data_IF_708464375811
#
_entry.id   IF_708464375811
#
_cell.length_a   1.000
_cell.length_b   1.000
_cell.length_c   1.000
_cell.angle_alpha   90.00
_cell.angle_beta   90.00
_cell.angle_gamma   90.00
#
_symmetry.space_group_name_H-M   'P 1'
#
loop_
_entity.id
_entity.type
_entity.pdbx_description
1 polymer ?
#
# COMPACT_ATOMS: atom_id res chain seq x y z
N UNK A 1 -10.40 16.29 1.60
CA UNK A 1 -9.85 15.74 -0.08
C UNK A 1 -10.05 14.51 -0.55
N UNK A 2 -10.23 13.90 -0.75
CA UNK A 2 -10.86 12.47 -1.22
C UNK A 2 -9.55 11.79 -1.84
N UNK A 3 -8.77 10.86 -1.36
CA UNK A 3 -7.52 10.25 -1.51
C UNK A 3 -7.81 9.14 -2.01
N UNK A 4 -8.55 9.15 -3.41
CA UNK A 4 -8.88 8.19 -4.75
C UNK A 4 -7.59 8.76 -5.50
N UNK A 5 -6.31 8.26 -6.07
CA UNK A 5 -5.56 8.05 -6.08
C UNK A 5 -4.93 9.64 -7.21
N UNK A 6 -4.49 10.07 -6.14
CA UNK A 6 -3.69 12.05 -6.56
C UNK A 6 -2.42 11.49 -7.57
N UNK A 7 -2.68 10.91 -8.69
CA UNK A 7 -1.68 11.22 -9.66
C UNK A 7 -3.14 12.11 -10.84
N UNK A 8 -2.82 13.54 -10.65
CA UNK A 8 -3.36 14.68 -11.10
C UNK A 8 -3.84 13.69 -12.61
N UNK A 9 -5.02 14.35 -13.22
CA UNK A 9 -5.47 13.81 -14.47
C UNK A 9 -5.43 12.12 -14.23
N UNK A 10 -5.74 11.66 -13.66
CA UNK A 10 -5.75 10.23 -13.69
C UNK A 10 -7.20 9.62 -13.66
N UNK A 11 -8.21 9.99 -12.63
CA UNK A 11 -9.01 9.99 -12.07
C UNK A 11 -10.20 11.07 -12.28
N UNK A 12 -11.55 11.26 -12.80
CA UNK A 12 -12.36 12.27 -13.16
C UNK A 12 -13.87 11.76 -12.31
N UNK A 13 -14.25 12.80 -11.31
CA UNK A 13 -15.90 12.65 -11.34
C UNK A 13 -16.83 13.23 -12.32
N UNK A 14 -17.65 12.57 -12.77
CA UNK A 14 -18.54 13.10 -13.60
C UNK A 14 -20.38 12.55 -13.22
N UNK A 15 -21.03 13.08 -13.89
CA UNK A 15 -22.29 12.51 -13.56
C UNK A 15 -23.06 12.63 -14.97
N UNK A 16 -23.51 11.04 -15.43
CA UNK A 16 -24.22 10.66 -16.82
C UNK A 16 -25.39 9.91 -16.50
N UNK A 17 -26.50 10.41 -17.18
CA UNK A 17 -28.01 9.77 -16.80
C UNK A 17 -28.24 9.73 -15.93
N UNK A 18 -28.23 10.47 -14.64
CA UNK A 18 -28.15 10.33 -13.62
C UNK A 18 -27.78 10.06 -12.22
N UNK A 19 -26.22 9.54 -12.84
CA UNK A 19 -25.52 8.41 -11.86
C UNK A 19 -24.04 9.32 -11.96
N UNK A 20 -23.73 9.30 -10.45
CA UNK A 20 -22.44 9.37 -10.44
C UNK A 20 -21.00 8.22 -11.16
N UNK A 21 -20.36 8.81 -11.89
CA UNK A 21 -19.53 7.76 -12.49
C UNK A 21 -17.67 8.52 -12.41
N UNK A 22 -17.22 7.51 -12.10
CA UNK A 22 -15.78 7.63 -11.98
C UNK A 22 -14.90 7.19 -13.54
N UNK A 23 -14.18 7.78 -14.18
CA UNK A 23 -13.32 7.70 -15.17
C UNK A 23 -11.65 7.34 -14.59
N UNK A 24 -11.32 6.44 -14.64
CA UNK A 24 -9.98 6.25 -14.42
C UNK A 24 -9.16 5.81 -15.79
N UNK A 25 -8.41 6.28 -16.19
CA UNK A 25 -7.41 6.30 -16.90
C UNK A 25 -6.13 5.23 -16.32
N UNK A 26 -6.57 3.79 -16.86
CA UNK A 26 -6.39 2.20 -17.03
C UNK A 26 -6.45 1.78 -18.14
N UNK A 27 -5.88 0.35 -18.07
CA UNK A 27 -5.88 -0.90 -18.83
C UNK A 27 -7.18 -1.65 -18.12
N UNK A 28 -7.33 -2.26 -19.47
CA UNK A 28 -8.31 -3.27 -19.74
C UNK A 28 -8.50 -4.64 -18.71
N UNK A 29 -7.25 -4.87 -18.29
CA UNK A 29 -6.80 -6.15 -17.11
C UNK A 29 -6.91 -5.66 -15.92
N UNK A 30 -7.24 -4.20 -15.53
CA UNK A 30 -7.64 -3.68 -14.37
C UNK A 30 -9.44 -4.40 -14.16
N UNK A 31 -10.12 -4.21 -15.31
CA UNK A 31 -11.54 -4.67 -15.77
C UNK A 31 -11.53 -6.72 -15.46
N UNK A 32 -10.25 -7.03 -15.64
CA UNK A 32 -10.25 -9.05 -15.47
C UNK A 32 -9.88 -8.85 -14.15
N UNK A 33 -9.34 -7.91 -13.52
CA UNK A 33 -8.39 -8.02 -12.22
C UNK A 33 -9.96 -7.45 -11.22
N UNK A 34 -10.68 -6.83 -11.43
CA UNK A 34 -12.04 -6.34 -10.51
C UNK A 34 -12.48 -7.13 -10.73
N UNK A 35 -12.92 -8.05 -12.10
CA UNK A 35 -13.46 -9.48 -12.03
C UNK A 35 -13.67 -10.71 -11.11
N UNK A 36 -12.12 -11.18 -11.19
CA UNK A 36 -11.84 -11.58 -10.42
C UNK A 36 -11.77 -11.56 -8.81
N UNK A 37 -11.49 -10.55 -8.43
CA UNK A 37 -11.66 -10.03 -7.11
C UNK A 37 -13.43 -10.38 -6.59
N UNK A 38 -13.66 -9.37 -7.49
CA UNK A 38 -15.38 -9.89 -7.09
C UNK A 38 -15.97 -11.31 -6.90
N UNK A 39 -15.15 -12.27 -7.67
CA UNK A 39 -16.06 -13.14 -7.47
C UNK A 39 -14.85 -14.28 -6.12
N UNK A 40 -13.81 -13.42 -5.84
CA UNK A 40 -13.38 -14.35 -4.72
C UNK A 40 -14.18 -13.64 -3.29
N UNK A 41 -14.91 -12.27 -3.56
CA UNK A 41 -15.40 -11.41 -2.19
C UNK A 41 -17.13 -12.00 -2.47
N UNK A 42 -17.29 -12.73 -3.33
CA UNK A 42 -18.87 -12.61 -3.19
C UNK A 42 -19.76 -13.62 -2.27
N UNK A 43 -20.91 -12.91 -1.78
CA UNK A 43 -21.02 -13.34 -0.39
C UNK A 43 -20.42 -13.46 0.74
N UNK A 44 -19.14 -12.54 0.50
CA UNK A 44 -18.06 -13.03 1.88
C UNK A 44 -18.31 -11.59 2.61
N UNK A 45 -18.09 -11.69 4.11
CA UNK A 45 -18.35 -10.49 5.41
C UNK A 45 -17.70 -10.26 5.52
N UNK A 46 -17.73 -9.73 6.59
CA UNK A 46 -16.31 -9.12 7.47
C UNK A 46 -17.16 -8.44 8.96
N UNK A 47 -16.23 -8.49 9.98
CA UNK A 47 -16.55 -7.89 10.94
C UNK A 47 -15.73 -6.75 11.29
N UNK A 48 -16.83 -5.35 11.66
CA UNK A 48 -15.84 -3.96 11.90
C UNK A 48 -16.69 -3.50 13.01
N UNK A 49 -16.08 -3.25 13.75
CA UNK A 49 -16.47 -2.82 15.12
C UNK A 49 -18.13 -3.14 15.78
N UNK A 50 -17.73 -4.27 15.48
CA UNK A 50 -18.95 -5.53 16.05
C UNK A 50 -20.38 -5.82 14.61
N UNK A 51 -20.24 -4.82 13.88
CA UNK A 51 -20.75 -4.47 12.72
C UNK A 51 -20.40 -5.74 11.56
N UNK A 52 -21.76 -6.47 11.02
CA UNK A 52 -20.96 -7.14 9.70
C UNK A 52 -20.96 -6.94 8.21
N UNK A 53 -20.32 -6.15 8.01
CA UNK A 53 -19.79 -5.84 6.30
C UNK A 53 -19.97 -6.32 5.17
N UNK A 54 -20.73 -6.15 4.19
CA UNK A 54 -20.40 -6.82 2.84
C UNK A 54 -19.52 -6.18 2.14
N UNK A 55 -18.29 -6.73 1.56
CA UNK A 55 -18.04 -6.52 0.33
C UNK A 55 -18.46 -5.81 -0.88
N UNK A 56 -17.66 -4.80 -1.43
CA UNK A 56 -18.73 -3.62 -2.79
C UNK A 56 -17.17 -3.60 -3.39
N UNK A 57 -17.23 -4.00 -4.85
CA UNK A 57 -16.64 -3.19 -5.88
C UNK A 57 -17.32 -2.42 -6.73
N UNK A 58 -16.64 -1.64 -7.84
CA UNK A 58 -17.40 -0.82 -8.46
C UNK A 58 -17.78 -1.59 -9.78
N UNK A 59 -19.07 -0.89 -10.25
CA UNK A 59 -19.88 -1.80 -11.30
C UNK A 59 -18.98 -1.06 -12.95
N UNK A 60 -18.30 -1.83 -13.39
CA UNK A 60 -17.81 -1.44 -14.48
C UNK A 60 -18.88 -1.36 -15.64
N UNK A 61 -19.14 0.19 -16.37
CA UNK A 61 -20.60 0.53 -17.31
C UNK A 61 -19.36 0.17 -18.40
N UNK A 62 -18.06 0.89 -18.99
CA UNK A 62 -17.63 0.77 -19.97
C UNK A 62 -16.22 1.12 -20.01
N UNK A 63 -15.62 0.71 -21.41
CA UNK A 63 -13.98 0.59 -21.17
C UNK A 63 -13.86 1.36 -22.27
N UNK A 64 -13.78 2.38 -22.65
CA UNK A 64 -12.92 3.27 -24.16
C UNK A 64 -11.69 4.36 -24.15
N UNK A 65 -11.11 3.97 -24.96
CA UNK A 65 -9.87 5.18 -24.71
C UNK A 65 -9.04 4.95 -23.90
N UNK A 66 -8.74 4.06 -23.60
CA UNK A 66 -8.00 3.50 -21.86
C UNK A 66 -8.87 4.25 -21.04
N UNK A 67 -10.07 4.34 -21.04
CA UNK A 67 -10.36 4.82 -19.57
C UNK A 67 -11.59 4.26 -18.96
N UNK A 68 -11.26 3.57 -17.67
CA UNK A 68 -12.23 2.66 -17.89
C UNK A 68 -13.54 4.00 -16.71
N UNK A 69 -14.82 3.75 -16.95
CA UNK A 69 -16.33 3.93 -16.70
C UNK A 69 -16.84 3.73 -15.34
N UNK A 70 -17.08 3.85 -14.56
CA UNK A 70 -17.30 2.57 -13.31
C UNK A 70 -17.95 3.82 -12.19
N UNK A 71 -18.76 2.75 -11.31
CA UNK A 71 -19.92 3.28 -10.11
C UNK A 71 -18.71 4.04 -9.33
N UNK A 72 -19.33 4.96 -9.17
CA UNK A 72 -18.70 6.13 -7.64
C UNK A 72 -19.25 5.29 -6.49
N UNK A 73 -18.09 5.13 -5.59
CA UNK A 73 -18.30 4.10 -4.18
C UNK A 73 -18.55 5.25 -3.04
N UNK A 74 -19.39 5.32 -2.91
CA UNK A 74 -19.69 6.39 -1.52
C UNK A 74 -18.71 5.83 -0.18
N UNK A 75 -18.89 6.72 1.32
CA UNK A 75 -18.48 6.44 2.64
C UNK A 75 -17.24 7.08 2.84
N UNK A 76 -16.56 6.64 3.83
CA UNK A 76 -15.09 7.36 4.11
C UNK A 76 -13.62 6.95 3.80
N UNK A 77 -12.69 7.34 3.16
CA UNK A 77 -11.48 6.89 2.84
C UNK A 77 -10.69 6.54 3.71
N UNK A 78 -10.48 5.26 4.25
CA UNK A 78 -9.33 4.75 5.15
C UNK A 78 -8.31 5.43 5.46
N UNK A 79 -7.91 5.76 4.69
CA UNK A 79 -6.59 6.75 4.49
C UNK A 79 -6.84 7.72 5.46
N UNK A 80 -7.84 8.98 4.75
CA UNK A 80 -8.24 10.15 5.46
C UNK A 80 -8.78 9.65 6.96
N UNK A 81 -9.17 8.99 7.40
CA UNK A 81 -9.29 8.44 8.81
C UNK A 81 -8.50 8.09 10.03
N UNK A 82 -7.10 7.43 9.13
CA UNK A 82 -6.35 6.84 9.94
C UNK A 82 -5.40 8.12 10.33
N UNK A 83 -5.55 9.46 9.34
CA UNK A 83 -4.90 10.50 9.91
C UNK A 83 -5.73 11.65 10.11
N UNK A 84 -6.89 11.51 10.72
CA UNK A 84 -7.44 11.92 11.51
C UNK A 84 -7.32 11.64 12.87
N UNK A 85 -7.04 12.67 13.98
CA UNK A 85 -6.84 12.17 15.33
C UNK A 85 -7.88 11.67 15.94
N UNK A 86 -8.99 12.18 15.48
CA UNK A 86 -10.50 11.55 16.65
C UNK A 86 -10.62 9.90 15.88
N UNK A 87 -10.32 9.51 14.52
CA UNK A 87 -11.07 8.28 14.29
C UNK A 87 -9.56 7.30 13.58
N UNK A 88 -8.75 7.70 14.14
CA UNK A 88 -7.14 6.80 13.81
C UNK A 88 -6.77 5.50 14.85
N UNK A 89 -7.75 5.48 15.81
CA UNK A 89 -8.05 4.25 16.74
C UNK A 89 -8.65 3.37 15.68
N UNK A 90 -9.75 3.49 15.83
CA UNK A 90 -10.93 2.76 14.99
C UNK A 90 -10.37 2.59 13.74
N UNK A 91 -9.83 3.18 12.66
CA UNK A 91 -9.38 2.93 11.61
C UNK A 91 -8.08 2.27 11.17
N UNK A 92 -7.24 2.26 12.33
CA UNK A 92 -6.49 1.48 12.35
C UNK A 92 -6.87 -0.01 12.97
N UNK A 93 -7.93 -0.12 13.61
CA UNK A 93 -8.58 -1.07 13.96
C UNK A 93 -8.98 -1.85 12.68
N UNK A 94 -9.90 -1.24 12.02
CA UNK A 94 -10.25 -1.74 10.64
C UNK A 94 -9.31 -1.89 9.77
N UNK A 95 -8.25 -1.72 9.52
CA UNK A 95 -7.01 -1.54 8.65
C UNK A 95 -6.64 -2.60 8.85
N UNK A 96 -6.46 -2.96 10.21
CA UNK A 96 -5.74 -4.82 10.80
C UNK A 96 -6.67 -5.82 10.48
N UNK A 97 -7.87 -5.37 10.43
CA UNK A 97 -9.28 -6.34 10.27
C UNK A 97 -9.27 -6.78 8.99
N UNK A 98 -9.59 -6.20 8.18
CA UNK A 98 -9.35 -5.71 6.95
C UNK A 98 -7.89 -6.84 6.11
N UNK A 99 -6.81 -6.68 6.83
CA UNK A 99 -5.82 -6.98 6.21
C UNK A 99 -5.52 -8.44 6.53
N UNK A 100 -5.94 -8.65 7.99
CA UNK A 100 -5.76 -10.08 8.53
C UNK A 100 -7.02 -10.72 7.79
N UNK A 101 -8.09 -10.13 7.37
CA UNK A 101 -9.19 -11.03 6.80
C UNK A 101 -8.53 -11.33 5.60
N UNK A 102 -8.69 -10.59 4.55
CA UNK A 102 -7.71 -10.95 3.35
C UNK A 102 -6.63 -11.92 3.34
N UNK A 103 -5.86 -12.09 4.14
CA UNK A 103 -4.45 -12.89 4.12
C UNK A 103 -5.07 -14.02 4.45
N UNK A 104 -6.01 -13.95 5.77
CA UNK A 104 -6.41 -15.73 6.07
C UNK A 104 -7.36 -16.37 5.10
N UNK A 105 -7.52 -15.68 4.43
CA UNK A 105 -9.06 -16.29 3.25
C UNK A 105 -8.21 -16.21 2.19
N UNK A 106 -6.75 -15.83 1.99
CA UNK A 106 -6.23 -16.27 0.64
C UNK A 106 -6.49 -15.59 -0.32
N UNK A 107 -6.67 -14.30 0.00
CA UNK A 107 -7.32 -12.97 -1.42
C UNK A 107 -6.10 -12.11 -1.07
N UNK A 108 -5.06 -12.78 -1.65
CA UNK A 108 -4.02 -11.71 -2.07
C UNK A 108 -3.68 -10.47 -2.95
N UNK A 109 -4.54 -9.43 -2.11
CA UNK A 109 -4.92 -8.25 -3.55
C UNK A 109 -3.21 -7.50 -3.76
N UNK A 110 -2.89 -7.46 -4.05
CA UNK A 110 -1.45 -6.79 -4.47
C UNK A 110 -1.81 -5.05 -4.31
N UNK A 111 -2.51 -4.60 -4.26
CA UNK A 111 -3.01 -3.10 -4.26
C UNK A 111 -3.48 -2.71 -3.07
N UNK A 112 -4.04 -3.81 -1.85
CA UNK A 112 -3.98 -3.44 -0.57
C UNK A 112 -3.48 -2.25 -0.05
N UNK A 113 -4.05 -1.14 -0.11
CA UNK A 113 -3.91 0.29 0.67
C UNK A 113 -4.75 1.12 1.09
N UNK A 114 -5.20 1.79 2.79
CA UNK A 114 -5.66 2.36 2.79
C UNK A 114 -6.33 3.53 2.26
N UNK A 115 -5.75 3.95 1.24
CA UNK A 115 -6.25 4.54 -0.02
C UNK A 115 -7.15 4.12 -0.95
N UNK A 116 -7.20 2.76 -0.85
CA UNK A 116 -8.17 1.99 -2.13
C UNK A 116 -9.08 1.28 -1.12
N UNK A 117 -9.20 1.50 0.15
CA UNK A 117 -10.67 1.34 1.07
C UNK A 117 -11.52 2.37 1.17
N UNK A 118 -12.52 2.04 1.01
CA UNK A 118 -13.63 3.52 1.04
C UNK A 118 -14.85 2.32 2.31
N UNK A 119 -15.27 2.92 3.09
CA UNK A 119 -16.27 2.15 4.50
C UNK A 119 -17.10 2.98 4.50
N UNK A 120 -18.77 2.77 4.17
CA UNK A 120 -20.00 3.07 4.27
C UNK A 120 -20.38 2.51 5.42
N UNK A 121 -20.63 3.01 6.54
CA UNK A 121 -20.62 2.89 8.19
C UNK A 121 -22.44 3.00 8.07
N UNK A 122 -22.93 3.87 7.31
CA UNK A 122 -24.30 3.74 6.98
C UNK A 122 -25.01 2.69 6.05
N UNK A 123 -24.53 1.85 5.60
CA UNK A 123 -25.25 1.05 4.21
C UNK A 123 -24.09 -0.18 4.97
N UNK A 124 -23.19 -0.14 5.76
CA UNK A 124 -22.38 -1.77 6.70
C UNK A 124 -21.69 -2.19 4.80
N UNK A 125 -21.30 -1.12 4.04
CA UNK A 125 -20.77 -2.08 3.38
C UNK A 125 -18.89 -1.28 3.18
N UNK A 126 -18.04 -2.38 2.86
CA UNK A 126 -16.84 -2.13 2.58
C UNK A 126 -16.35 -2.20 1.10
N UNK A 127 -15.86 -0.59 0.54
CA UNK A 127 -15.56 -0.80 -1.21
C UNK A 127 -14.68 -0.60 -1.41
N UNK A 128 -14.43 -1.39 -2.09
CA UNK A 128 -12.50 -2.12 -2.58
C UNK A 128 -12.81 -1.17 -4.08
N UNK A 129 -11.41 -0.13 -3.97
CA UNK A 129 -11.04 0.59 -5.43
C UNK A 129 -9.42 0.20 -5.97
N UNK A 130 -9.53 0.06 -7.27
CA UNK A 130 -7.81 0.21 -7.50
C UNK A 130 -7.48 -1.00 -7.70
N UNK A 131 -7.42 -1.72 -8.93
CA UNK A 131 -6.84 -3.14 -9.01
C UNK A 131 -6.26 -3.47 -10.14
N UNK A 132 -5.28 -2.42 -10.82
CA UNK A 132 -4.12 -2.57 -11.43
C UNK A 132 -3.30 -3.59 -11.62
N UNK A 133 -3.22 -4.01 -10.11
CA UNK A 133 -2.58 -5.26 -10.30
C UNK A 133 -2.57 -6.43 -9.63
N UNK A 134 -3.88 -6.69 -9.14
CA UNK A 134 -5.01 -7.21 -9.40
C UNK A 134 -4.80 -8.51 -7.57
N UNK A 135 -5.15 -9.39 -8.08
CA UNK A 135 -5.03 -10.98 -7.33
C UNK A 135 -3.77 -11.59 -7.31
N UNK A 136 -2.72 -12.04 -6.57
CA UNK A 136 -2.09 -12.84 -7.00
C UNK A 136 -2.56 -14.51 -6.37
N UNK A 137 -2.66 -15.42 -7.56
CA UNK A 137 -2.72 -16.59 -7.63
C UNK A 137 -1.89 -17.32 -6.61
N UNK A 138 -0.13 -17.80 -7.09
CA UNK A 138 0.75 -18.24 -6.40
C UNK A 138 1.41 -17.68 -6.14
N UNK A 139 1.79 -17.03 -4.84
CA UNK A 139 2.86 -16.33 -4.03
C UNK A 139 3.05 -16.77 -2.86
N UNK A 140 4.53 -17.29 -1.83
CA UNK A 140 4.32 -17.30 -0.93
C UNK A 140 4.42 -16.68 -0.28
N UNK A 141 3.35 -16.23 1.60
CA UNK A 141 2.94 -15.17 2.13
C UNK A 141 3.71 -14.46 2.50
N UNK A 142 5.04 -14.44 2.85
CA UNK A 142 6.57 -13.71 2.98
C UNK A 142 6.73 -12.90 1.68
N UNK A 143 6.73 -13.55 0.37
CA UNK A 143 6.91 -12.95 -0.82
C UNK A 143 6.14 -11.72 -1.49
N UNK A 144 4.43 -12.08 -0.62
CA UNK A 144 3.52 -11.41 -0.99
C UNK A 144 3.18 -10.25 -0.53
N UNK A 145 3.59 -10.35 1.28
CA UNK A 145 4.02 -8.97 2.03
C UNK A 145 5.05 -8.36 1.38
N UNK A 146 6.37 -9.02 1.11
CA UNK A 146 7.63 -7.90 1.08
C UNK A 146 7.72 -7.63 -0.31
N UNK A 147 6.85 -7.85 -1.18
CA UNK A 147 7.17 -7.37 -2.80
C UNK A 147 5.73 -6.19 -2.76
N UNK A 148 4.64 -6.32 -2.30
CA UNK A 148 3.21 -5.66 -2.66
C UNK A 148 2.60 -4.79 -1.69
N UNK A 149 2.26 -5.66 -0.40
CA UNK A 149 1.63 -5.43 0.30
C UNK A 149 2.31 -4.13 1.66
N UNK A 150 3.03 -4.91 2.38
CA UNK A 150 3.67 -4.00 3.50
C UNK A 150 4.05 -2.69 4.16
N UNK A 151 4.52 -2.28 2.63
CA UNK A 151 4.59 -0.92 2.82
C UNK A 151 3.44 -0.16 2.85
N UNK A 152 2.53 0.02 2.46
CA UNK A 152 1.53 0.58 1.91
C UNK A 152 0.39 0.10 3.37
N UNK A 153 0.68 -1.11 3.98
CA UNK A 153 -0.26 -1.52 5.43
C UNK A 153 0.35 -0.59 6.43
N UNK A 154 1.64 -0.68 6.45
CA UNK A 154 2.24 -0.37 7.52
C UNK A 154 2.43 1.60 7.39
N UNK A 155 2.38 1.83 6.71
CA UNK A 155 2.81 3.69 6.66
C UNK A 155 1.70 4.58 7.31
N UNK A 156 0.31 4.22 7.60
CA UNK A 156 -0.85 4.54 8.49
C UNK A 156 -0.44 4.27 9.69
N UNK A 157 0.13 3.33 10.37
CA UNK A 157 -0.26 2.72 11.47
C UNK A 157 1.39 2.36 12.37
N UNK A 158 1.22 3.33 13.49
CA UNK A 158 2.34 3.04 14.33
C UNK A 158 2.46 2.19 14.68
N UNK A 159 3.76 1.62 15.17
CA UNK A 159 4.16 0.15 15.28
C UNK A 159 3.66 -0.95 16.13
N UNK A 160 2.68 -0.31 17.22
CA UNK A 160 2.15 -1.16 18.46
C UNK A 160 0.54 -1.19 17.65
N UNK A 161 0.28 -0.57 16.59
CA UNK A 161 -1.07 -0.89 16.18
C UNK A 161 -1.13 -2.22 15.01
N UNK A 162 0.30 -2.50 14.63
CA UNK A 162 0.26 -3.63 13.12
C UNK A 162 0.16 -4.98 14.10
N UNK A 163 -1.11 -5.94 13.86
CA UNK A 163 -1.16 -7.25 14.57
C UNK A 163 -0.54 -8.02 13.50
N UNK A 164 -0.27 -8.20 12.18
CA UNK A 164 0.55 -8.43 11.38
C UNK A 164 1.76 -9.31 12.24
N UNK A 165 2.10 -10.80 12.95
CA UNK A 165 2.72 -11.12 14.04
C UNK A 165 4.34 -11.49 13.50
N UNK A 166 4.50 -11.10 11.85
CA UNK A 166 5.83 -10.93 11.65
C UNK A 166 6.24 -9.62 11.76
N UNK A 167 7.63 -9.75 12.52
CA UNK A 167 8.02 -8.56 12.57
C UNK A 167 8.89 -7.53 11.35
N UNK A 168 9.30 -6.38 11.54
CA UNK A 168 9.61 -6.05 10.26
C UNK A 168 10.94 -6.53 9.63
N UNK A 169 11.67 -7.40 10.86
CA UNK A 169 12.35 -8.34 10.49
C UNK A 169 12.78 -9.18 9.69
N UNK A 170 11.43 -9.94 10.19
CA UNK A 170 11.32 -11.20 9.96
C UNK A 170 10.77 -11.34 8.44
N UNK A 171 9.87 -10.29 8.13
CA UNK A 171 8.96 -9.93 7.03
C UNK A 171 10.49 -9.91 5.42
N UNK A 172 11.22 -8.87 5.84
CA UNK A 172 12.38 -8.82 5.13
C UNK A 172 13.43 -9.56 5.26
N UNK A 173 13.73 -10.46 5.86
CA UNK A 173 14.94 -11.48 5.99
C UNK A 173 14.46 -12.20 4.68
N UNK A 174 16.03 -12.74 4.10
CA UNK A 174 15.36 -13.57 2.47
C UNK A 174 16.00 -15.05 2.88
N UNK A 175 15.53 -15.94 2.65
CA UNK A 175 15.72 -17.48 3.10
C UNK A 175 17.14 -17.47 2.26
N UNK A 176 16.55 -17.47 1.01
CA UNK A 176 17.94 -17.70 0.13
C UNK A 176 18.33 -16.68 -0.50
N UNK A 177 19.93 -16.26 -0.89
CA UNK A 177 20.17 -15.11 -1.52
C UNK A 177 20.68 -15.10 -3.18
N UNK A 178 20.00 -14.83 -3.66
CA UNK A 178 20.13 -14.80 -5.24
C UNK A 178 20.67 -13.49 -5.56
N UNK A 179 22.25 -13.74 -6.57
CA UNK A 179 22.24 -12.52 -6.90
C UNK A 179 21.47 -11.89 -7.74
N UNK A 180 21.65 -10.63 -8.03
CA UNK A 180 20.79 -9.76 -8.53
C UNK A 180 21.92 -8.35 -9.36
N UNK A 181 21.12 -8.25 -10.70
CA UNK A 181 21.68 -7.26 -11.40
C UNK A 181 21.48 -6.26 -11.19
N UNK A 182 22.25 -5.32 -10.84
CA UNK A 182 21.69 -3.59 -11.01
C UNK A 182 20.36 -3.51 -11.72
N UNK A 183 20.65 -3.53 -13.24
CA UNK A 183 20.16 -2.61 -14.10
C UNK A 183 18.87 -3.59 -13.82
N UNK A 184 18.07 -4.79 -13.76
CA UNK A 184 17.64 -5.11 -13.81
C UNK A 184 16.51 -5.23 -12.36
N UNK A 185 17.05 -4.39 -11.74
CA UNK A 185 16.24 -3.81 -10.43
C UNK A 185 15.24 -3.04 -10.97
N UNK A 186 13.87 -3.44 -10.93
CA UNK A 186 12.79 -2.44 -11.50
C UNK A 186 12.40 -1.47 -10.46
N UNK A 187 12.86 -1.09 -9.49
CA UNK A 187 12.36 -0.31 -8.40
C UNK A 187 13.24 1.16 -8.92
N UNK A 188 12.94 2.31 -9.22
CA UNK A 188 13.83 3.04 -9.40
C UNK A 188 14.15 3.95 -7.81
N UNK A 189 13.59 3.63 -6.72
CA UNK A 189 13.08 3.74 -5.11
C UNK A 189 14.78 3.29 -4.87
N UNK A 190 14.60 1.71 -5.06
CA UNK A 190 15.61 0.92 -4.26
C UNK A 190 16.79 1.39 -5.34
N UNK A 191 16.98 1.32 -6.62
CA UNK A 191 18.04 1.89 -7.47
C UNK A 191 19.13 3.15 -6.83
N UNK A 192 18.04 4.11 -6.48
CA UNK A 192 18.25 5.82 -5.98
C UNK A 192 19.13 5.41 -4.47
N UNK A 193 18.54 4.27 -3.81
CA UNK A 193 19.09 4.52 -2.66
C UNK A 193 20.64 3.57 -2.57
N UNK A 194 20.51 2.24 -3.39
CA UNK A 194 22.03 1.88 -3.76
C UNK A 194 23.11 2.59 -3.88
N UNK A 195 22.56 3.47 -4.56
CA UNK A 195 23.46 4.55 -5.25
C UNK A 195 23.90 5.99 -4.02
N UNK A 196 22.67 6.08 -3.34
CA UNK A 196 22.79 6.87 -2.48
C UNK A 196 23.65 6.59 -1.10
N UNK A 197 23.66 5.07 -1.05
CA UNK A 197 24.56 4.64 -0.17
C UNK A 197 25.63 4.05 -0.26
N UNK A 198 26.02 4.28 -1.94
CA UNK A 198 27.55 3.77 -2.24
C UNK A 198 27.81 2.48 -2.09
N UNK A 199 26.49 1.44 -2.80
CA UNK A 199 26.54 -0.13 -2.71
C UNK A 199 27.27 -0.22 -3.38
N UNK A 200 28.06 -1.05 -3.93
CA UNK A 200 28.64 -2.05 -5.42
C UNK A 200 27.52 -2.58 -5.93
N UNK A 201 27.72 -2.35 -7.09
CA UNK A 201 26.33 -2.47 -8.30
C UNK A 201 26.57 -3.92 -8.55
N UNK A 202 27.84 -4.60 -8.48
CA UNK A 202 28.38 -6.16 -9.23
C UNK A 202 28.20 -6.47 -8.21
N UNK A 203 27.88 -6.79 -6.81
CA UNK A 203 27.79 -7.72 -6.01
C UNK A 203 26.40 -7.50 -5.07
N UNK A 204 25.46 -7.39 -5.69
CA UNK A 204 23.84 -6.80 -5.42
C UNK A 204 23.46 -8.57 -5.32
N UNK A 205 22.37 -8.48 -3.97
CA UNK A 205 21.78 -10.13 -4.22
C UNK A 205 20.20 -9.37 -3.05
N UNK A 206 19.55 -10.51 -3.73
CA UNK A 206 17.97 -10.38 -2.94
C UNK A 206 18.00 -10.17 -1.46
N UNK A 207 18.85 -10.12 -0.80
CA UNK A 207 18.94 -9.72 1.08
C UNK A 207 18.81 -8.12 1.04
N UNK A 208 19.80 -7.53 -0.02
CA UNK A 208 20.08 -6.52 -0.59
C UNK A 208 18.97 -5.63 -1.03
N UNK A 209 18.42 -5.72 -1.57
CA UNK A 209 16.81 -5.22 -2.57
C UNK A 209 15.98 -5.51 -0.68
N UNK A 210 15.89 -6.56 -0.37
CA UNK A 210 15.07 -6.55 0.89
C UNK A 210 15.38 -5.74 1.84
N UNK A 211 16.55 -5.28 2.18
CA UNK A 211 16.94 -4.20 3.29
C UNK A 211 16.80 -2.79 2.35
N UNK A 212 16.88 -2.17 1.05
CA UNK A 212 16.64 -1.49 0.80
C UNK A 212 15.06 -0.93 1.04
N UNK A 213 14.40 -2.23 0.45
CA UNK A 213 12.96 -1.62 1.11
C UNK A 213 12.41 -1.58 2.48
N UNK A 214 12.99 -2.64 3.47
CA UNK A 214 12.64 -2.15 4.86
C UNK A 214 13.11 -0.61 5.27
N UNK A 215 14.36 -0.14 4.65
CA UNK A 215 14.88 0.93 4.66
C UNK A 215 14.17 2.47 4.83
N UNK A 216 13.29 2.25 3.68
CA UNK A 216 11.87 3.12 2.57
C UNK A 216 11.00 2.52 4.18
N UNK A 217 10.32 1.70 4.53
CA UNK A 217 9.10 1.12 5.63
C UNK A 217 9.34 2.05 6.78
N UNK A 218 11.14 1.33 7.51
CA UNK A 218 11.26 2.41 8.66
C UNK A 218 11.40 3.84 8.06
N UNK A 219 11.89 4.31 7.41
CA UNK A 219 11.90 5.96 7.14
C UNK A 219 10.09 6.29 7.20
N UNK A 220 9.39 5.59 6.39
CA UNK A 220 8.25 6.10 6.31
C UNK A 220 7.14 5.58 7.68
N UNK A 221 7.55 4.78 8.74
CA UNK A 221 6.93 4.40 9.78
C UNK A 221 6.39 5.74 10.50
N UNK A 222 5.41 6.00 10.86
CA UNK A 222 4.66 6.77 12.06
C UNK A 222 5.28 7.06 13.18
N UNK A 223 5.11 8.24 13.77
CA UNK A 223 5.50 8.34 15.27
C UNK A 223 4.72 9.16 16.10
N UNK A 224 4.45 9.45 16.96
CA UNK A 224 4.29 10.72 17.80
C UNK A 224 5.10 11.55 18.04
N UNK A 225 4.93 13.10 17.91
CA UNK A 225 5.64 14.12 18.28
C UNK A 225 4.97 15.37 18.93
N UNK A 226 5.19 15.43 20.00
CA UNK A 226 4.25 16.65 21.22
C UNK A 226 2.67 15.78 21.33
N UNK A 227 2.64 14.48 21.08
CA UNK A 227 1.01 14.23 21.13
C UNK A 227 0.34 14.02 19.47
N UNK A 228 0.86 14.40 19.05
CA UNK A 228 0.27 14.68 17.60
C UNK A 228 0.86 13.72 16.57
N UNK A 229 0.27 12.77 15.70
CA UNK A 229 0.54 11.98 15.14
C UNK A 229 1.54 12.29 13.24
N UNK A 230 2.59 12.08 13.65
CA UNK A 230 3.32 12.34 11.94
C UNK A 230 3.60 10.93 11.34
N UNK A 231 3.16 11.20 9.91
CA UNK A 231 3.46 10.32 8.77
C UNK A 231 4.33 10.51 7.96
N UNK A 232 5.71 10.15 8.14
CA UNK A 232 6.73 10.45 7.11
C UNK A 232 6.49 10.41 5.28
N UNK A 233 5.62 9.45 5.46
CA UNK A 233 5.13 8.92 3.72
C UNK A 233 4.89 10.16 3.36
N UNK A 234 3.75 11.16 3.73
CA UNK A 234 3.72 12.64 2.93
C UNK A 234 4.38 13.08 2.62
N UNK A 235 5.39 13.95 3.52
CA UNK A 235 6.52 14.27 3.20
C UNK A 235 7.45 13.50 1.84
N UNK A 236 7.42 12.05 2.03
CA UNK A 236 8.45 11.02 1.35
C UNK A 236 7.74 11.55 -0.07
N UNK A 237 6.82 11.12 -0.50
CA UNK A 237 6.09 10.84 -1.92
C UNK A 237 6.47 11.97 -2.21
N UNK A 238 5.71 13.25 -1.46
CA UNK A 238 6.28 14.59 -2.26
C UNK A 238 7.54 15.26 -3.05
N UNK A 239 8.83 14.12 -2.37
CA UNK A 239 10.00 14.68 -2.23
C UNK A 239 10.07 13.53 -3.27
N UNK A 240 9.54 12.10 -3.58
CA UNK A 240 9.91 11.37 -4.85
C UNK A 240 9.39 11.79 -6.06
N UNK A 241 8.27 12.63 -6.26
CA UNK A 241 7.33 12.97 -7.41
C UNK A 241 8.61 14.36 -8.05
N UNK A 242 9.39 14.82 -6.98
CA UNK A 242 10.50 15.87 -7.89
C UNK A 242 11.61 15.11 -8.16
N UNK A 243 12.22 14.15 -7.15
CA UNK A 243 13.61 13.28 -7.22
C UNK A 243 13.52 12.34 -6.76
N UNK A 244 13.65 10.98 -7.05
CA UNK A 244 14.57 9.74 -7.01
C UNK A 244 15.44 10.31 -5.67
N UNK A 245 16.37 10.61 -6.42
CA UNK A 245 17.78 10.86 -5.87
C UNK A 245 17.69 11.72 -4.22
N UNK A 246 16.90 12.74 -4.06
CA UNK A 246 16.51 13.53 -2.80
C UNK A 246 15.55 12.76 -2.59
N UNK A 247 14.51 11.99 -2.24
CA UNK A 247 14.11 10.85 -1.71
C UNK A 247 14.77 9.60 -1.34
N UNK A 248 16.10 8.95 -1.96
CA UNK A 248 17.15 7.99 -1.13
C UNK A 248 17.81 8.57 -0.27
N UNK A 249 18.19 10.10 -0.69
CA UNK A 249 19.26 10.92 0.33
C UNK A 249 18.38 11.47 2.15
N UNK A 250 16.94 11.34 1.93
CA UNK A 250 15.65 11.70 3.11
C UNK A 250 15.62 10.53 3.69
N UNK A 251 15.82 9.15 3.37
CA UNK A 251 15.44 8.06 3.74
C UNK A 251 16.31 7.59 4.51
N UNK A 252 17.82 7.62 3.92
CA UNK A 252 19.30 7.76 4.46
C UNK A 252 19.20 8.93 5.59
N UNK A 253 18.78 9.69 5.34
CA UNK A 253 19.37 10.57 6.65
C UNK A 253 18.19 10.46 7.88
N UNK A 254 16.33 10.01 7.83
CA UNK A 254 15.71 9.29 8.63
C UNK A 254 16.40 8.35 9.47
N UNK A 255 16.85 7.14 8.45
CA UNK A 255 16.99 6.05 9.08
C UNK A 255 18.28 6.09 9.84
N UNK A 256 19.27 7.24 10.03
CA UNK A 256 20.32 7.56 10.89
C UNK A 256 20.04 8.36 11.89
N UNK A 257 19.09 9.00 11.84
CA UNK A 257 18.56 9.69 13.19
C UNK A 257 17.78 9.34 13.69
N UNK A 258 17.38 8.20 13.37
CA UNK A 258 16.52 7.07 13.97
C UNK A 258 17.29 5.92 14.48
N UNK A 259 18.19 5.92 14.34
CA UNK A 259 19.46 4.41 15.01
C UNK A 259 19.05 3.58 14.39
N UNK A 260 18.64 3.39 12.43
CA UNK A 260 17.77 2.19 12.21
C UNK A 260 19.04 1.55 11.45
N UNK A 261 19.84 2.67 11.06
CA UNK A 261 21.19 1.58 10.58
C UNK A 261 22.19 1.34 10.96
N UNK A 262 21.72 0.75 12.44
CA UNK A 262 22.95 -0.66 12.90
C UNK A 262 21.61 -1.69 13.21
N UNK A 263 21.44 -2.22 12.35
CA UNK A 263 20.92 -3.77 12.09
C UNK A 263 22.64 -4.82 12.11
N UNK A 264 22.53 -5.16 13.59
CA UNK A 264 23.65 -6.21 14.10
C UNK A 264 24.53 -6.69 12.88
N UNK A 265 25.70 -6.73 13.65
CA UNK A 265 26.97 -7.89 13.45
C UNK A 265 27.14 -7.52 11.74
N UNK A 266 26.96 -7.73 10.39
CA UNK A 266 27.92 -7.47 9.00
C UNK A 266 28.91 -6.55 8.56
N UNK A 267 30.07 -6.59 8.50
CA UNK A 267 30.45 -5.32 7.83
C UNK A 267 29.74 -5.29 6.34
N UNK A 268 28.81 -4.37 6.10
CA UNK A 268 28.64 -3.84 4.79
C UNK A 268 29.81 -4.58 3.69
#
# INVERSE_FOLDING_TARGET
MEVISLTEGKINRTYIAGKDVIIKQSSFDEIKNIEIARKALTNKTILLENDVYMFHLPKIYDYKDGCIFMEFLQGDNLELDLRNSTKHQDAAQDTNDLFQYMYENQILWKDFAPRNIIIDRQRHIVNLCDFERGIASDIRGKQFLQNYVYEEYAAFLLPYERKFPQSVEDIFNVDERHPVEFDNIKSKRVKSLIEAMCLPKDNLNSQTIANMNKMIVMAETPYKKGGQLVFPIIELEQIKDRSYSQFAKRIVQINKTRGNTHGNGGRL
#
